data_IF_909345424445
#
_entry.id   IF_909345424445
#
_cell.length_a   1.000
_cell.length_b   1.000
_cell.length_c   1.000
_cell.angle_alpha   90.00
_cell.angle_beta   90.00
_cell.angle_gamma   90.00
#
_symmetry.space_group_name_H-M   'P 1'
#
loop_
_entity.id
_entity.type
_entity.pdbx_description
1 polymer ?
#
# COMPACT_ATOMS: atom_id res chain seq x y z
N UNK A 1 2.78 -14.64 24.13
CA UNK A 1 2.39 -15.40 23.06
C UNK A 1 4.05 -15.26 22.58
N UNK A 2 4.52 -16.36 21.92
CA UNK A 2 5.44 -16.06 21.18
C UNK A 2 5.51 -15.83 19.67
N UNK A 3 6.49 -15.64 19.15
CA UNK A 3 6.28 -14.93 17.80
C UNK A 3 5.60 -15.54 16.72
N UNK A 4 6.00 -17.09 16.85
CA UNK A 4 5.75 -18.06 16.01
C UNK A 4 3.82 -18.47 16.05
N UNK A 5 3.86 -18.18 17.42
CA UNK A 5 2.23 -18.20 17.90
C UNK A 5 1.34 -16.89 17.24
N UNK A 6 1.90 -16.41 17.56
CA UNK A 6 1.05 -14.80 17.02
C UNK A 6 1.30 -14.78 15.51
N UNK A 7 1.90 -14.93 14.98
CA UNK A 7 2.12 -15.25 13.09
C UNK A 7 0.78 -16.36 13.30
N UNK A 8 0.71 -17.50 13.77
CA UNK A 8 -0.06 -18.29 13.28
C UNK A 8 -1.19 -18.00 13.28
N UNK A 9 -2.00 -17.39 14.70
CA UNK A 9 -3.21 -16.95 15.28
C UNK A 9 -3.47 -15.73 14.28
N UNK A 10 -2.44 -14.87 13.71
CA UNK A 10 -2.95 -13.73 12.88
C UNK A 10 -2.97 -14.58 11.48
N UNK A 11 -2.59 -15.25 10.61
CA UNK A 11 -2.91 -15.78 9.50
C UNK A 11 -4.07 -16.49 9.98
N UNK A 12 -4.66 -17.14 10.54
CA UNK A 12 -5.81 -17.49 10.89
C UNK A 12 -6.79 -16.88 10.72
N UNK A 13 -6.66 -15.73 11.39
CA UNK A 13 -8.09 -15.04 11.31
C UNK A 13 -8.00 -14.02 10.22
N UNK A 14 -6.83 -13.46 9.55
CA UNK A 14 -6.64 -12.32 8.73
C UNK A 14 -6.71 -13.06 7.14
N UNK A 15 -6.71 -14.64 7.34
CA UNK A 15 -6.09 -15.24 6.27
C UNK A 15 -4.44 -15.29 5.58
N UNK A 16 -3.69 -14.07 5.84
CA UNK A 16 -2.38 -13.67 5.50
C UNK A 16 -1.26 -13.42 6.87
N UNK A 17 -0.06 -13.27 6.20
CA UNK A 17 1.06 -13.20 7.58
C UNK A 17 1.01 -11.24 8.12
N UNK A 18 1.41 -11.31 9.03
CA UNK A 18 1.46 -9.78 9.38
C UNK A 18 1.84 -9.02 8.47
N UNK A 19 3.16 -9.07 7.64
CA UNK A 19 3.97 -8.14 7.12
C UNK A 19 3.33 -8.01 5.74
N UNK A 20 2.67 -9.11 5.44
CA UNK A 20 1.49 -8.67 4.09
C UNK A 20 0.71 -7.79 4.37
N UNK A 21 0.10 -8.07 5.47
CA UNK A 21 -1.19 -7.21 6.04
C UNK A 21 -1.00 -6.01 5.83
N UNK A 22 -0.03 -5.54 6.56
CA UNK A 22 1.07 -4.33 7.04
C UNK A 22 0.99 -3.58 5.38
N UNK A 23 1.85 -4.28 4.91
CA UNK A 23 2.01 -3.85 3.45
C UNK A 23 1.07 -3.36 2.84
N UNK A 24 0.00 -4.29 2.56
CA UNK A 24 -1.34 -3.86 2.35
C UNK A 24 -2.40 -2.79 2.65
N UNK A 25 -2.13 -2.64 3.79
CA UNK A 25 -2.76 -1.29 4.52
C UNK A 25 -1.85 -0.14 4.58
N UNK A 26 -0.64 0.34 4.26
CA UNK A 26 0.23 1.18 4.13
C UNK A 26 0.30 1.49 2.68
N UNK A 27 0.29 0.16 1.76
CA UNK A 27 -0.09 0.51 0.05
C UNK A 27 -1.18 1.25 -0.20
N UNK A 28 -2.37 0.94 0.15
CA UNK A 28 -3.82 1.40 0.31
C UNK A 28 -4.16 2.70 0.50
N UNK A 29 -3.82 2.67 2.03
CA UNK A 29 -3.43 4.17 2.58
C UNK A 29 -2.92 5.37 1.77
N UNK A 30 -1.76 4.65 1.14
CA UNK A 30 -1.03 5.92 0.44
C UNK A 30 -1.50 6.12 -1.32
N UNK A 31 -2.22 5.10 -1.74
CA UNK A 31 -3.42 5.57 -3.10
C UNK A 31 -4.44 6.43 -2.34
N UNK A 32 -4.74 6.12 -1.50
CA UNK A 32 -6.16 7.42 -0.68
C UNK A 32 -5.03 8.74 -0.77
N UNK A 33 -4.67 8.67 0.29
CA UNK A 33 -3.26 9.67 0.30
C UNK A 33 -3.19 10.67 -1.02
N UNK A 34 -2.86 9.87 -2.26
CA UNK A 34 -2.67 10.76 -3.09
C UNK A 34 -4.30 10.95 -4.19
N UNK A 35 -4.85 9.93 -4.02
CA UNK A 35 -6.38 10.38 -4.72
C UNK A 35 -6.98 11.50 -3.87
N UNK A 36 -7.31 11.68 -2.65
CA UNK A 36 -8.35 12.62 -2.01
C UNK A 36 -7.77 13.42 -1.40
N UNK A 37 -6.51 13.79 -1.13
CA UNK A 37 -4.98 14.77 -0.31
C UNK A 37 -4.64 15.25 -1.72
N UNK A 38 -4.64 14.75 -2.78
CA UNK A 38 -3.16 14.89 -3.84
C UNK A 38 -1.96 15.14 -3.75
N UNK A 39 -1.18 14.16 -2.64
CA UNK A 39 -0.24 13.82 -2.37
C UNK A 39 0.86 13.25 -3.49
N UNK A 40 1.49 13.53 -3.30
CA UNK A 40 3.00 13.06 -4.90
C UNK A 40 2.98 12.17 -4.22
N UNK A 41 3.64 11.01 -5.16
CA UNK A 41 4.51 9.91 -5.10
C UNK A 41 5.38 9.19 -3.67
N UNK A 42 6.28 10.82 -3.77
CA UNK A 42 7.05 10.86 -2.38
C UNK A 42 6.95 10.89 -1.16
N UNK A 43 5.85 12.25 -1.18
CA UNK A 43 4.92 12.30 0.11
C UNK A 43 4.30 11.46 0.86
N UNK A 44 3.40 10.81 -0.46
CA UNK A 44 2.38 9.93 0.31
C UNK A 44 3.49 8.05 0.67
N UNK A 45 4.71 7.95 -0.32
CA UNK A 45 5.28 7.26 0.35
C UNK A 45 6.44 7.22 1.17
N UNK A 46 6.82 8.64 2.27
CA UNK A 46 7.19 8.62 3.36
C UNK A 46 5.50 8.70 4.70
N UNK A 47 4.54 9.15 4.26
CA UNK A 47 3.67 9.35 5.25
C UNK A 47 3.22 7.86 5.81
N UNK A 48 3.21 7.00 4.77
CA UNK A 48 3.21 5.42 4.94
C UNK A 48 4.33 4.66 5.97
N UNK A 49 5.37 5.12 5.51
CA UNK A 49 6.79 4.73 6.51
C UNK A 49 7.55 3.91 5.18
N UNK A 50 7.66 4.08 4.09
CA UNK A 50 9.00 3.13 3.50
C UNK A 50 9.88 4.48 3.22
N UNK A 51 10.90 3.87 3.79
CA UNK A 51 12.41 4.46 3.65
C UNK A 51 13.14 4.85 2.28
N UNK A 52 12.22 3.99 1.41
CA UNK A 52 13.10 3.61 -0.22
C UNK A 52 11.46 3.94 -1.16
N UNK A 53 11.92 5.46 -1.93
CA UNK A 53 10.88 5.56 -3.01
C UNK A 53 10.48 4.44 -3.90
N UNK A 54 11.95 3.45 -3.96
CA UNK A 54 11.97 2.74 -5.25
C UNK A 54 11.35 1.68 -4.59
N UNK A 55 11.51 1.08 -3.30
CA UNK A 55 10.96 -0.22 -2.95
C UNK A 55 9.28 0.44 -2.70
N UNK A 56 9.23 1.46 -2.27
CA UNK A 56 7.55 2.18 -2.84
C UNK A 56 7.15 1.34 -3.74
N UNK A 57 7.72 1.78 -4.72
CA UNK A 57 7.30 1.39 -5.97
C UNK A 57 6.87 -0.22 -6.43
N UNK A 58 7.96 -0.28 -6.26
CA UNK A 58 7.90 -1.89 -6.50
C UNK A 58 7.30 -2.83 -6.01
N UNK A 59 6.87 -2.11 -4.47
CA UNK A 59 5.80 -2.93 -3.89
C UNK A 59 4.47 -2.55 -4.18
N UNK A 60 3.92 -0.96 -4.43
CA UNK A 60 2.88 -1.06 -5.08
C UNK A 60 2.51 -1.60 -6.14
N UNK A 61 3.46 -1.38 -7.39
CA UNK A 61 2.80 -1.95 -8.77
C UNK A 61 3.15 -3.77 -8.57
N UNK A 62 3.79 -4.35 -7.56
CA UNK A 62 3.18 -5.73 -7.28
C UNK A 62 2.16 -5.99 -7.09
N UNK A 63 1.95 -4.69 -6.14
CA UNK A 63 0.26 -5.67 -5.17
C UNK A 63 -0.99 -5.04 -6.18
N UNK A 64 -1.03 -4.06 -6.50
CA UNK A 64 -1.90 -3.05 -7.24
C UNK A 64 -2.08 -3.18 -8.74
N UNK A 65 -0.86 -3.86 -9.49
CA UNK A 65 -0.92 -3.64 -10.96
C UNK A 65 -0.33 -2.41 -11.62
N UNK A 66 0.04 -1.43 -11.10
CA UNK A 66 0.32 -0.29 -11.94
C UNK A 66 1.22 0.32 -11.00
N UNK A 67 2.33 1.74 -11.63
CA UNK A 67 2.56 2.10 -10.68
C UNK A 67 1.58 3.24 -10.45
N UNK A 68 2.39 3.87 -8.75
CA UNK A 68 1.57 4.88 -8.14
C UNK A 68 1.09 5.97 -9.25
N UNK A 69 2.00 6.39 -9.72
CA UNK A 69 1.17 7.86 -10.57
C UNK A 69 0.19 7.20 -11.62
N UNK A 70 0.65 6.32 -12.73
CA UNK A 70 -0.44 5.92 -13.18
C UNK A 70 -1.73 5.07 -13.02
N UNK A 71 -1.52 4.41 -11.92
CA UNK A 71 -2.96 3.94 -11.29
C UNK A 71 -3.49 5.59 -10.48
N UNK A 72 -3.07 6.33 -9.86
CA UNK A 72 -4.11 7.84 -9.70
C UNK A 72 -4.45 8.37 -10.47
N UNK A 73 -4.14 8.78 -11.94
CA UNK A 73 -4.10 8.83 -13.30
C UNK A 73 -5.12 8.31 -13.73
N UNK A 74 -4.84 6.68 -13.82
CA UNK A 74 -6.53 6.13 -14.44
C UNK A 74 -6.88 6.17 -13.22
N UNK A 75 -7.50 5.82 -11.80
CA UNK A 75 -8.72 6.00 -11.20
C UNK A 75 -9.07 7.64 -11.34
N UNK A 76 -8.47 8.67 -11.45
CA UNK A 76 -9.57 10.06 -11.40
C UNK A 76 -9.92 9.77 -12.79
N UNK A 77 -9.61 9.54 -13.78
CA UNK A 77 -10.28 9.52 -15.02
C UNK A 77 -11.52 8.90 -15.29
N UNK A 78 -11.46 7.60 -14.30
CA UNK A 78 -12.92 6.95 -13.82
C UNK A 78 -13.57 7.75 -13.23
N UNK A 79 -13.44 8.37 -12.40
CA UNK A 79 -14.30 9.36 -11.11
C UNK A 79 -14.96 10.48 -12.00
N UNK A 80 -13.99 10.69 -13.39
CA UNK A 80 -14.63 12.01 -13.80
C UNK A 80 -15.25 11.79 -15.21
N UNK A 81 -15.77 10.31 -15.52
CA UNK A 81 -16.96 10.03 -16.41
C UNK A 81 -18.32 9.53 -15.68
#
# INVERSE_FOLDING_TARGET
MSVSQFYQKFKSAVGMGPMQCQKRLRLTEARRLMLDEGRNVTEASAEVGYESLSQFIRDYRRMLGAAPKEDVLSLRRRLEK
#
